data_IF_013533733916
#
_entry.id   IF_013533733916
#
_cell.length_a   1.000
_cell.length_b   1.000
_cell.length_c   1.000
_cell.angle_alpha   90.00
_cell.angle_beta   90.00
_cell.angle_gamma   90.00
#
_symmetry.space_group_name_H-M   'P 1'
#
loop_
_entity.id
_entity.type
_entity.pdbx_description
1 polymer ?
#
# COMPACT_ATOMS: atom_id res chain seq x y z
N UNK A 1 35.37 -20.18 -64.10
CA UNK A 1 34.97 -19.17 -62.20
C UNK A 1 34.08 -19.12 -62.74
N UNK A 2 33.29 -19.60 -61.92
CA UNK A 2 31.88 -19.11 -61.73
C UNK A 2 31.24 -18.96 -60.19
N UNK A 3 30.91 -17.50 -59.63
CA UNK A 3 30.76 -16.96 -58.74
C UNK A 3 29.51 -17.27 -57.81
N UNK A 4 29.02 -18.21 -57.15
CA UNK A 4 27.64 -18.31 -56.41
C UNK A 4 27.44 -16.92 -55.64
N UNK A 5 26.73 -16.45 -56.11
CA UNK A 5 26.20 -15.19 -55.30
C UNK A 5 25.13 -15.84 -54.00
N UNK A 6 25.65 -15.59 -52.22
CA UNK A 6 24.70 -15.66 -51.76
C UNK A 6 23.86 -14.85 -51.38
N UNK A 7 22.40 -14.85 -51.82
CA UNK A 7 21.80 -14.07 -51.01
C UNK A 7 21.40 -13.89 -49.49
N UNK A 8 21.61 -12.70 -49.20
CA UNK A 8 21.02 -12.41 -47.38
C UNK A 8 19.46 -12.92 -47.91
N UNK A 9 18.79 -13.20 -47.42
CA UNK A 9 17.42 -13.26 -46.88
C UNK A 9 17.47 -12.67 -45.69
N UNK A 10 17.10 -11.04 -46.00
CA UNK A 10 16.75 -9.96 -44.92
C UNK A 10 15.00 -10.46 -44.69
N UNK A 11 15.26 -11.20 -43.47
CA UNK A 11 13.58 -11.34 -42.77
C UNK A 11 13.19 -10.66 -42.10
N UNK A 12 12.21 -10.24 -42.52
CA UNK A 12 11.15 -9.15 -41.96
C UNK A 12 10.70 -9.61 -40.54
N UNK A 13 12.05 -9.36 -39.50
CA UNK A 13 11.47 -9.13 -37.89
C UNK A 13 11.83 -8.30 -37.92
N UNK A 14 10.67 -7.50 -37.71
CA UNK A 14 10.63 -5.74 -37.14
C UNK A 14 10.73 -6.15 -35.53
N UNK A 15 11.75 -5.81 -34.83
CA UNK A 15 11.70 -5.49 -34.11
C UNK A 15 11.09 -4.61 -33.37
N UNK A 16 10.00 -4.41 -32.52
CA UNK A 16 9.20 -3.42 -31.83
C UNK A 16 9.91 -2.98 -30.62
N UNK A 17 10.32 -1.58 -31.09
CA UNK A 17 11.20 -1.32 -29.79
C UNK A 17 10.60 -0.69 -28.77
N UNK A 18 10.81 -1.19 -27.81
CA UNK A 18 10.34 -1.22 -26.55
C UNK A 18 9.96 0.26 -26.28
N UNK A 19 9.65 1.45 -26.73
CA UNK A 19 10.21 2.86 -26.21
C UNK A 19 10.04 2.63 -24.75
N UNK A 20 11.34 3.51 -24.35
CA UNK A 20 11.75 3.48 -22.73
C UNK A 20 10.95 4.55 -22.32
N UNK A 21 9.51 4.31 -21.56
CA UNK A 21 8.76 5.17 -20.67
C UNK A 21 9.32 6.44 -20.37
N UNK A 22 8.54 7.61 -20.81
CA UNK A 22 9.56 8.73 -20.48
C UNK A 22 8.84 9.83 -19.42
N UNK A 23 9.36 9.59 -18.05
CA UNK A 23 9.12 9.73 -16.91
C UNK A 23 9.60 10.94 -16.56
N UNK A 24 8.53 11.88 -16.15
CA UNK A 24 8.37 13.50 -16.09
C UNK A 24 8.04 13.52 -14.25
N UNK A 25 8.58 14.65 -13.69
CA UNK A 25 7.45 15.19 -12.36
C UNK A 25 5.95 15.59 -12.75
N UNK A 26 5.02 14.94 -12.07
CA UNK A 26 3.92 15.00 -12.36
C UNK A 26 3.25 16.22 -11.49
N UNK A 27 3.09 17.49 -12.25
CA UNK A 27 2.73 18.94 -11.35
C UNK A 27 1.05 18.87 -10.75
N UNK A 28 0.32 18.39 -12.19
CA UNK A 28 -1.19 18.41 -11.87
C UNK A 28 -1.62 17.41 -10.71
N UNK A 29 -0.87 16.42 -10.25
CA UNK A 29 -1.52 14.91 -9.81
C UNK A 29 -0.65 15.23 -8.59
N UNK A 30 0.42 16.12 -8.19
CA UNK A 30 1.50 15.98 -7.19
C UNK A 30 0.31 17.24 -6.09
N UNK A 31 0.06 18.27 -6.80
CA UNK A 31 -0.75 19.14 -6.12
C UNK A 31 -2.24 18.63 -5.45
N UNK A 32 -2.75 17.62 -6.04
CA UNK A 32 -4.04 16.89 -5.62
C UNK A 32 -4.09 15.63 -4.66
N UNK A 33 -3.19 15.03 -4.92
CA UNK A 33 -2.68 14.18 -3.81
C UNK A 33 -2.23 14.84 -2.75
N UNK A 34 -1.58 15.94 -2.57
CA UNK A 34 -1.17 16.65 -1.13
C UNK A 34 -1.86 17.01 -0.36
N UNK A 35 -3.64 17.56 -0.85
CA UNK A 35 -4.35 17.90 -0.52
C UNK A 35 -5.38 16.74 0.12
N UNK A 36 -5.01 15.67 -0.84
CA UNK A 36 -5.60 14.48 -0.23
C UNK A 36 -4.98 13.90 1.13
N UNK A 37 -3.64 14.26 1.76
CA UNK A 37 -2.81 14.14 2.78
C UNK A 37 -1.93 13.12 2.66
N UNK A 38 -1.74 12.56 1.09
CA UNK A 38 -0.62 11.99 0.87
C UNK A 38 1.20 12.69 1.66
N UNK A 39 2.05 12.04 1.91
CA UNK A 39 3.42 12.51 2.51
C UNK A 39 4.06 13.00 1.16
N UNK A 40 4.70 14.27 1.58
CA UNK A 40 5.43 14.94 0.56
C UNK A 40 6.52 14.04 0.51
N UNK A 41 7.37 12.89 0.96
CA UNK A 41 8.67 11.92 0.48
C UNK A 41 7.88 11.02 -0.24
N UNK A 42 6.61 11.05 -0.23
CA UNK A 42 5.78 10.24 -1.27
C UNK A 42 5.53 10.96 -2.83
N UNK A 43 5.08 12.19 -2.60
CA UNK A 43 5.08 13.03 -3.56
C UNK A 43 6.22 13.90 -4.53
N UNK A 44 7.31 13.47 -3.46
CA UNK A 44 8.49 13.44 -4.23
C UNK A 44 9.10 12.75 -5.28
N UNK A 45 8.46 11.53 -4.80
CA UNK A 45 8.89 10.51 -5.80
C UNK A 45 7.99 9.94 -7.37
N UNK A 46 7.28 10.99 -7.21
CA UNK A 46 5.83 10.91 -7.83
C UNK A 46 6.20 11.29 -9.25
N UNK A 47 6.08 10.18 -10.96
CA UNK A 47 6.58 10.31 -11.70
C UNK A 47 5.00 10.22 -12.67
N UNK A 48 5.04 10.73 -13.52
CA UNK A 48 4.07 10.11 -14.77
C UNK A 48 4.80 9.94 -15.87
N UNK A 49 4.01 9.55 -16.81
CA UNK A 49 4.31 9.40 -18.06
C UNK A 49 2.53 9.13 -19.21
N UNK A 50 3.12 9.44 -20.18
CA UNK A 50 2.37 8.58 -21.40
C UNK A 50 2.87 7.63 -22.35
N UNK A 51 1.91 6.82 -22.38
CA UNK A 51 2.32 5.72 -23.68
C UNK A 51 1.15 5.36 -24.48
N UNK A 52 1.52 5.90 -25.78
CA UNK A 52 1.05 5.17 -26.90
C UNK A 52 0.20 3.55 -26.64
N UNK A 53 -0.90 3.28 -27.08
CA UNK A 53 -1.05 1.87 -27.64
C UNK A 53 -2.21 1.75 -28.36
N UNK A 54 -1.97 0.70 -29.38
CA UNK A 54 -2.74 0.62 -30.24
C UNK A 54 -4.39 0.61 -29.85
N UNK A 55 -5.39 1.17 -30.65
CA UNK A 55 -6.47 1.00 -30.51
C UNK A 55 -7.13 -0.51 -30.55
N UNK A 56 -6.87 -1.27 -31.68
CA UNK A 56 -6.85 -2.53 -32.15
C UNK A 56 -5.18 -2.95 -32.13
N UNK A 57 -5.48 -4.29 -31.29
CA UNK A 57 -4.03 -5.13 -31.04
C UNK A 57 -4.40 -6.24 -32.38
N UNK A 58 -4.64 -6.21 -33.36
CA UNK A 58 -5.02 -6.84 -34.21
C UNK A 58 -4.83 -6.16 -35.21
N UNK A 59 -4.70 -4.60 -35.24
CA UNK A 59 -4.00 -4.21 -36.21
C UNK A 59 -2.83 -3.24 -35.88
N UNK A 60 -1.74 -3.77 -35.30
CA UNK A 60 -0.67 -2.55 -34.13
C UNK A 60 0.24 -1.54 -34.70
N UNK A 61 -0.34 -1.18 -35.91
CA UNK A 61 0.64 -0.27 -36.67
C UNK A 61 -0.82 0.40 -37.16
N UNK A 62 -2.05 0.54 -36.82
CA UNK A 62 -3.50 1.28 -36.95
C UNK A 62 -3.80 2.90 -35.82
N UNK A 63 -4.93 2.69 -35.80
CA UNK A 63 -4.71 4.20 -34.73
C UNK A 63 -4.68 4.14 -33.26
N UNK A 64 -3.65 4.37 -32.53
CA UNK A 64 -3.46 4.62 -31.23
C UNK A 64 -3.99 5.33 -30.18
N UNK A 65 -4.23 5.49 -29.12
CA UNK A 65 -4.80 5.81 -28.21
C UNK A 65 -3.89 6.08 -26.73
N UNK A 66 -3.97 7.44 -26.13
CA UNK A 66 -2.69 8.01 -25.46
C UNK A 66 -3.27 6.87 -23.21
N UNK A 67 -2.29 6.07 -22.59
CA UNK A 67 -2.69 6.23 -21.86
C UNK A 67 -1.81 6.75 -21.30
N UNK A 68 -2.62 7.14 -19.84
CA UNK A 68 -1.50 8.35 -18.63
C UNK A 68 -0.99 7.39 -17.64
N UNK A 69 0.00 7.19 -17.24
CA UNK A 69 0.16 6.42 -16.68
C UNK A 69 1.05 7.40 -14.66
N UNK A 70 1.15 6.90 -14.20
CA UNK A 70 1.90 7.43 -12.95
C UNK A 70 2.60 6.51 -12.29
N UNK A 71 3.46 6.59 -11.36
CA UNK A 71 4.07 5.65 -10.40
C UNK A 71 4.61 6.44 -8.97
N UNK A 72 5.01 5.69 -8.29
CA UNK A 72 6.06 6.82 -7.25
C UNK A 72 7.33 5.53 -7.43
N UNK A 73 8.45 6.43 -7.27
CA UNK A 73 9.79 5.13 -7.52
C UNK A 73 9.98 4.74 -6.08
N UNK A 74 9.79 3.63 -5.44
CA UNK A 74 10.70 2.95 -4.46
C UNK A 74 11.84 2.95 -4.24
N UNK A 75 12.22 2.95 -2.85
CA UNK A 75 13.63 3.06 -2.57
C UNK A 75 14.61 2.02 -2.31
N UNK A 76 14.03 0.62 -2.40
CA UNK A 76 14.61 0.05 -3.14
C UNK A 76 14.47 -0.43 -4.25
N UNK A 77 15.48 -0.45 -5.26
CA UNK A 77 15.78 -0.59 -6.52
C UNK A 77 15.42 -1.64 -6.71
N UNK A 78 15.92 -3.05 -6.27
CA UNK A 78 15.66 -4.46 -6.44
C UNK A 78 14.50 -4.89 -6.17
N UNK A 79 13.45 -4.27 -5.45
CA UNK A 79 11.70 -4.38 -5.53
C UNK A 79 10.90 -4.32 -6.63
N UNK A 80 9.99 -5.41 -6.77
CA UNK A 80 9.27 -5.53 -7.68
C UNK A 80 8.44 -4.60 -8.23
N UNK A 81 8.25 -3.78 -9.07
CA UNK A 81 7.50 -3.33 -9.61
C UNK A 81 5.61 -3.88 -9.44
N UNK A 82 5.08 -2.84 -8.21
CA UNK A 82 3.12 -2.89 -7.97
C UNK A 82 2.26 -2.36 -9.12
N UNK A 83 1.95 -3.07 -10.16
CA UNK A 83 0.69 -2.34 -10.97
C UNK A 83 -0.51 -2.23 -9.86
N UNK A 84 -1.51 -1.08 -9.85
CA UNK A 84 -2.33 -1.09 -8.88
C UNK A 84 -3.42 -0.47 -9.99
N UNK A 85 -4.59 -1.18 -9.91
CA UNK A 85 -6.03 -0.49 -10.46
C UNK A 85 -7.47 -0.30 -9.59
N UNK A 86 -8.04 0.73 -9.74
CA UNK A 86 -8.67 1.42 -8.50
C UNK A 86 -10.34 -0.03 -8.49
N UNK A 87 -10.11 -0.70 -10.00
CA UNK A 87 -11.17 -1.44 -10.25
C UNK A 87 -11.98 0.09 -10.25
N UNK A 88 -13.30 -1.04 -11.19
CA UNK A 88 -14.46 -0.66 -11.62
C UNK A 88 -14.09 -0.02 -13.55
N UNK A 89 -14.87 0.48 -14.16
CA UNK A 89 -14.53 1.15 -15.50
C UNK A 89 -14.89 2.78 -15.00
N UNK A 90 -13.99 3.80 -15.66
CA UNK A 90 -14.49 4.96 -15.21
C UNK A 90 -13.79 5.75 -14.21
N UNK A 91 -13.09 5.01 -13.17
CA UNK A 91 -12.67 5.50 -12.38
C UNK A 91 -11.17 6.18 -12.69
N UNK A 92 -10.73 7.54 -12.07
CA UNK A 92 -9.26 7.75 -12.54
C UNK A 92 -8.40 6.93 -11.99
N UNK A 93 -7.01 6.30 -12.33
CA UNK A 93 -6.21 5.53 -11.76
C UNK A 93 -5.20 6.31 -11.55
N UNK A 94 -4.30 7.11 -11.96
CA UNK A 94 -3.27 7.97 -11.48
C UNK A 94 -2.84 8.47 -9.94
N UNK A 95 -3.95 8.74 -9.85
CA UNK A 95 -3.67 9.00 -7.93
C UNK A 95 -3.42 7.69 -7.15
N UNK A 96 -3.97 6.33 -8.02
CA UNK A 96 -4.00 5.22 -6.82
C UNK A 96 -2.67 4.71 -6.50
N UNK A 97 -1.25 5.22 -7.26
CA UNK A 97 -0.11 4.44 -6.41
C UNK A 97 0.25 5.52 -5.34
N UNK A 98 0.08 6.75 -5.30
CA UNK A 98 0.53 7.61 -4.22
C UNK A 98 -0.66 7.19 -2.82
N UNK A 99 -1.82 7.09 -3.42
CA UNK A 99 -2.34 6.61 -2.24
C UNK A 99 -2.55 5.13 -2.09
N UNK A 100 -2.08 4.23 -2.69
CA UNK A 100 -2.02 2.97 -1.93
C UNK A 100 -0.54 2.75 -0.93
N UNK A 101 0.50 3.45 -1.29
CA UNK A 101 1.79 4.26 -0.22
C UNK A 101 1.05 4.57 0.65
N UNK A 102 -0.01 5.98 0.88
CA UNK A 102 -0.24 6.21 1.73
C UNK A 102 -1.17 5.27 2.45
N UNK A 103 -2.67 4.33 2.26
CA UNK A 103 -2.85 3.43 3.19
C UNK A 103 -2.00 2.50 3.77
N UNK A 104 -0.72 1.82 2.95
CA UNK A 104 0.13 0.71 3.49
C UNK A 104 0.52 1.40 4.68
N UNK A 105 1.03 2.48 4.65
CA UNK A 105 2.01 2.60 5.48
C UNK A 105 1.51 3.10 6.48
N UNK A 106 0.40 4.22 6.41
CA UNK A 106 -0.64 4.76 7.46
C UNK A 106 -0.78 2.74 8.46
N UNK A 107 -1.23 1.89 7.33
CA UNK A 107 -1.82 0.52 8.36
C UNK A 107 -0.58 0.02 8.88
N UNK A 108 0.93 0.00 8.31
CA UNK A 108 1.84 -0.20 9.44
C UNK A 108 2.18 0.84 10.50
N UNK A 109 2.08 1.75 10.29
CA UNK A 109 2.46 2.41 11.51
C UNK A 109 1.20 2.47 12.54
N UNK A 110 -0.15 2.18 12.32
CA UNK A 110 -0.91 1.81 13.45
C UNK A 110 -0.91 0.25 13.56
N UNK A 111 0.17 -0.27 13.15
CA UNK A 111 0.21 -1.89 13.46
C UNK A 111 1.52 -2.27 14.43
N UNK A 112 2.31 -0.61 14.41
CA UNK A 112 3.97 -1.01 15.12
C UNK A 112 3.38 -0.06 16.50
N UNK A 113 2.47 0.57 16.09
CA UNK A 113 1.61 1.51 17.63
C UNK A 113 1.50 0.54 18.46
N UNK A 114 0.56 -0.20 17.97
CA UNK A 114 -0.02 -1.33 18.67
C UNK A 114 1.25 -2.48 19.27
N UNK A 115 1.76 -2.22 20.21
CA UNK A 115 3.10 -3.34 20.64
C UNK A 115 2.32 -4.16 20.86
N UNK A 116 2.76 -5.20 20.26
CA UNK A 116 1.74 -7.15 20.90
C UNK A 116 2.32 -7.36 22.41
N UNK A 117 3.04 -6.85 23.19
CA UNK A 117 3.34 -7.51 24.86
C UNK A 117 2.28 -7.65 25.40
N UNK A 118 1.23 -8.05 24.89
CA UNK A 118 -0.50 -8.43 25.99
C UNK A 118 -1.27 -8.28 25.41
N UNK A 119 -0.92 -9.81 24.23
CA UNK A 119 -2.62 -9.81 23.65
C UNK A 119 -2.14 -11.45 23.45
N UNK A 120 -2.38 -12.50 24.69
CA UNK A 120 -2.63 -13.87 24.84
C UNK A 120 -3.98 -13.60 24.83
N UNK A 121 -4.62 -14.48 23.49
CA UNK A 121 -6.12 -14.88 23.34
C UNK A 121 -6.36 -15.24 24.84
N UNK A 122 -7.34 -15.24 25.69
CA UNK A 122 -7.54 -15.78 26.98
C UNK A 122 -8.35 -17.01 26.51
N UNK A 123 -7.89 -17.62 25.82
CA UNK A 123 -7.99 -19.37 25.62
C UNK A 123 -7.61 -19.88 26.97
N UNK A 124 -7.63 -19.51 27.71
CA UNK A 124 -7.38 -20.84 29.11
C UNK A 124 -8.64 -20.42 29.69
N UNK A 125 -10.18 -21.52 29.39
CA UNK A 125 -11.33 -21.18 30.30
C UNK A 125 -10.48 -21.63 31.66
N UNK A 126 -10.77 -20.23 32.86
CA UNK A 126 -10.77 -20.58 33.84
C UNK A 126 -11.56 -21.98 34.52
N UNK A 127 -11.24 -23.40 34.69
CA UNK A 127 -12.09 -23.62 35.66
C UNK A 127 -12.36 -23.85 37.14
N UNK A 128 -13.35 -23.29 37.80
CA UNK A 128 -13.40 -23.21 38.90
C UNK A 128 -13.25 -24.21 39.80
N UNK A 129 -12.34 -24.73 40.34
CA UNK A 129 -12.01 -25.54 41.40
C UNK A 129 -10.94 -24.87 42.56
N UNK A 130 -12.15 -24.26 43.38
CA UNK A 130 -11.61 -24.01 44.42
C UNK A 130 -11.53 -25.13 45.50
N UNK A 131 -10.25 -25.37 46.27
CA UNK A 131 -10.06 -25.41 47.80
C UNK A 131 -9.61 -24.75 48.33
N UNK A 132 -10.12 -23.73 49.50
CA UNK A 132 -9.61 -23.08 50.85
C UNK A 132 -8.24 -23.89 51.08
N UNK A 133 -7.27 -22.83 51.35
CA UNK A 133 -6.77 -22.74 52.81
C UNK A 133 -6.39 -21.60 53.42
N UNK A 134 -6.73 -21.34 54.49
CA UNK A 134 -7.31 -19.65 55.44
C UNK A 134 -5.65 -19.06 55.32
N UNK A 135 -6.13 -17.53 55.21
CA UNK A 135 -5.39 -16.74 56.03
C UNK A 135 -6.10 -15.50 56.21
N UNK A 136 -6.19 -15.11 57.54
CA UNK A 136 -7.20 -13.81 58.17
C UNK A 136 -6.54 -12.91 57.65
N UNK A 137 -7.10 -12.10 57.44
CA UNK A 137 -6.65 -10.66 57.36
C UNK A 137 -6.70 -9.41 58.52
N UNK A 138 -5.43 -9.42 58.79
CA UNK A 138 -5.37 -7.98 59.85
C UNK A 138 -5.94 -6.80 59.33
N UNK A 139 -7.06 -6.00 59.40
CA UNK A 139 -7.51 -4.46 59.66
C UNK A 139 -8.54 -4.34 60.10
N UNK A 140 -8.35 -3.54 61.30
CA UNK A 140 -9.06 -2.70 61.77
C UNK A 140 -10.32 -2.07 61.55
N UNK A 141 -11.83 -2.04 61.91
CA UNK A 141 -13.02 -1.60 61.53
C UNK A 141 -13.50 0.22 61.93
N UNK A 142 -13.52 0.68 61.73
CA UNK A 142 -14.66 1.23 61.27
C UNK A 142 -15.69 2.67 62.48
N UNK A 143 -15.06 3.49 61.84
CA UNK A 143 -16.52 4.42 62.09
C UNK A 143 -17.30 4.99 62.66
N UNK A 144 -17.09 5.92 63.83
CA UNK A 144 -18.68 6.79 64.49
C UNK A 144 -19.61 6.64 64.13
N UNK A 145 -21.07 6.19 64.37
CA UNK A 145 -22.66 6.89 64.71
C UNK A 145 -23.13 6.82 66.53
N UNK A 146 -23.12 8.06 66.73
CA UNK A 146 -24.67 8.64 67.31
C UNK A 146 -25.71 7.81 68.33
N UNK A 147 -24.87 8.18 69.37
CA UNK A 147 -26.26 8.70 70.67
C UNK A 147 -27.04 7.98 70.97
N UNK A 148 -27.69 8.88 72.31
CA UNK A 148 -28.37 8.31 73.35
C UNK A 148 -28.24 7.15 74.63
N UNK A 149 -28.50 7.24 76.05
CA UNK A 149 -28.71 8.19 76.56
C UNK A 149 -28.65 7.82 78.15
N UNK A 150 -28.86 8.42 79.30
CA UNK A 150 -29.37 8.12 80.86
C UNK A 150 -28.50 8.29 81.84
N UNK A 151 -28.20 8.90 82.72
CA UNK A 151 -27.40 8.86 84.26
C UNK A 151 -26.28 9.72 84.55
#
# INVERSE_FOLDING_TARGET
>A
MAVLGAGALTGCGGAVAADTVAWQPCADLAAYVTDLGVDEGVVDRLQCASVDVPLDYDDPEGRTIELALSRVVGTDPAAPTLFVNPGGPGVEGRSMAAGSICAVSATRRASNALNPTSRTPATTRASPDTPTTSQPPTETASRPTRSSSVH
#
